data_IF_728216568486
#
_entry.id   IF_728216568486
#
_cell.length_a   1.000
_cell.length_b   1.000
_cell.length_c   1.000
_cell.angle_alpha   90.00
_cell.angle_beta   90.00
_cell.angle_gamma   90.00
#
_symmetry.space_group_name_H-M   'P 1'
#
loop_
_entity.id
_entity.type
_entity.pdbx_description
1 polymer ?
#
# COMPACT_ATOMS: atom_id res chain seq x y z
N UNK A 1 1.83 -4.81 23.84
CA UNK A 1 3.10 -3.57 23.92
C UNK A 1 3.18 -2.49 22.61
N UNK A 2 3.40 -1.55 22.48
CA UNK A 2 3.33 -0.49 21.52
C UNK A 2 4.84 -0.27 21.07
N UNK A 3 5.05 -0.78 19.80
CA UNK A 3 6.20 -0.55 18.99
C UNK A 3 6.80 0.72 18.65
N UNK A 4 8.03 1.09 18.79
CA UNK A 4 8.82 2.55 18.02
C UNK A 4 9.62 2.45 17.50
N UNK A 5 10.03 3.15 16.63
CA UNK A 5 10.76 3.65 15.47
C UNK A 5 11.73 4.87 16.48
N UNK A 6 12.91 4.60 16.50
CA UNK A 6 14.18 6.09 16.81
C UNK A 6 15.42 5.67 15.57
N UNK A 7 14.99 6.83 15.17
CA UNK A 7 15.26 7.36 13.96
C UNK A 7 16.69 8.54 14.81
N UNK A 8 18.12 8.45 14.00
CA UNK A 8 18.53 9.66 13.95
C UNK A 8 18.91 10.24 12.75
N UNK A 9 18.74 11.55 12.60
CA UNK A 9 19.26 12.42 11.35
C UNK A 9 20.24 12.77 10.79
N UNK A 10 20.48 13.16 9.75
CA UNK A 10 21.78 13.90 9.69
C UNK A 10 22.85 12.97 8.50
N UNK A 11 22.22 11.18 8.07
CA UNK A 11 22.96 10.90 7.43
C UNK A 11 22.81 10.63 6.09
N UNK A 12 23.55 10.00 5.27
CA UNK A 12 23.54 9.83 3.87
C UNK A 12 23.41 8.79 3.60
N UNK A 13 22.60 8.36 2.67
CA UNK A 13 22.07 7.16 2.56
C UNK A 13 23.16 6.86 1.12
N UNK A 14 23.85 5.53 0.67
CA UNK A 14 24.40 5.16 -0.05
C UNK A 14 24.18 3.30 0.22
N UNK A 15 24.70 2.94 -1.19
CA UNK A 15 24.38 1.47 -1.00
C UNK A 15 23.27 0.59 -2.88
N UNK A 16 23.03 -0.32 -2.34
CA UNK A 16 21.97 -0.92 -3.02
C UNK A 16 20.43 -1.58 -2.13
N UNK A 17 19.29 -1.77 -3.07
CA UNK A 17 18.28 -2.53 -2.25
C UNK A 17 17.62 -3.02 -2.95
N UNK A 18 17.23 -4.33 -2.70
CA UNK A 18 16.19 -4.93 -3.76
C UNK A 18 14.97 -4.98 -3.03
N UNK A 19 13.74 -4.75 -3.89
CA UNK A 19 12.64 -4.67 -3.49
C UNK A 19 11.97 -5.96 -3.72
N UNK A 20 11.14 -6.08 -3.02
CA UNK A 20 9.95 -7.51 -3.24
C UNK A 20 8.48 -7.48 -3.76
N UNK A 21 8.08 -8.25 -4.01
CA UNK A 21 6.86 -7.74 -4.68
C UNK A 21 5.69 -7.09 -4.20
N UNK A 22 4.95 -6.49 -5.12
CA UNK A 22 4.09 -5.73 -5.06
C UNK A 22 2.75 -5.61 -4.03
N UNK A 23 2.53 -5.46 -2.99
CA UNK A 23 1.62 -5.31 -2.04
C UNK A 23 0.14 -5.31 -2.68
N UNK A 24 0.07 -4.18 -3.24
CA UNK A 24 -1.21 -4.45 -4.24
C UNK A 24 -1.36 -4.98 -5.29
N UNK A 25 -0.46 -5.82 -5.73
CA UNK A 25 -1.00 -7.04 -6.73
C UNK A 25 -1.01 -8.10 -5.87
N UNK A 26 -0.04 -8.53 -5.17
CA UNK A 26 -0.24 -9.74 -4.50
C UNK A 26 -1.32 -10.35 -3.67
N UNK A 27 -1.92 -9.40 -3.42
CA UNK A 27 -3.78 -8.96 -2.35
C UNK A 27 -4.58 -9.83 -3.48
N UNK A 28 -4.64 -9.08 -4.66
CA UNK A 28 -5.54 -9.97 -5.86
C UNK A 28 -5.23 -10.97 -6.67
N UNK A 29 -3.92 -11.38 -6.36
CA UNK A 29 -3.85 -12.31 -7.46
C UNK A 29 -3.66 -13.69 -6.24
N UNK A 30 -3.79 -13.71 -4.94
CA UNK A 30 -4.34 -14.30 -4.24
C UNK A 30 -6.12 -14.64 -4.10
N UNK A 31 -6.39 -13.48 -4.27
CA UNK A 31 -8.12 -13.69 -4.22
C UNK A 31 -8.55 -14.26 -5.78
N UNK A 32 -7.63 -14.06 -6.89
CA UNK A 32 -8.05 -14.62 -8.08
C UNK A 32 -7.69 -16.44 -8.04
N UNK A 33 -6.83 -16.25 -7.53
CA UNK A 33 -6.97 -17.59 -7.17
C UNK A 33 -7.76 -19.06 -6.84
N UNK A 34 -9.51 -17.76 -6.16
CA UNK A 34 -10.90 -18.72 -5.87
C UNK A 34 -11.17 -18.76 -7.06
N UNK A 35 -10.75 -18.71 -8.95
CA UNK A 35 -11.43 -18.37 -10.14
C UNK A 35 -11.12 -19.86 -10.62
N UNK A 36 -10.10 -20.51 -10.09
CA UNK A 36 -10.30 -21.91 -10.47
C UNK A 36 -9.78 -23.36 -9.43
N UNK A 37 -10.06 -24.29 -9.90
CA UNK A 37 -10.61 -25.16 -8.42
C UNK A 37 -8.79 -25.53 -8.93
N UNK A 38 -7.92 -26.35 -8.09
CA UNK A 38 -6.78 -26.34 -7.50
C UNK A 38 -5.76 -25.85 -7.13
N UNK A 39 -4.72 -26.32 -7.02
CA UNK A 39 -3.62 -25.38 -6.53
C UNK A 39 -2.83 -24.53 -7.36
N UNK A 40 -2.72 -23.19 -6.92
CA UNK A 40 -1.90 -22.09 -7.51
C UNK A 40 -0.91 -21.45 -6.74
N UNK A 41 0.14 -21.37 -7.38
CA UNK A 41 1.24 -20.85 -6.66
C UNK A 41 1.80 -19.52 -6.95
N UNK A 42 1.80 -18.94 -6.27
CA UNK A 42 2.48 -17.52 -5.98
C UNK A 42 3.80 -16.79 -4.96
N UNK A 43 4.58 -16.33 -5.88
CA UNK A 43 6.05 -16.54 -5.83
C UNK A 43 6.66 -14.68 -5.96
N UNK A 44 7.68 -14.18 -5.24
CA UNK A 44 8.15 -12.87 -4.83
C UNK A 44 6.88 -12.07 -3.93
N UNK A 45 5.95 -13.03 -2.97
CA UNK A 45 5.38 -12.41 -2.11
C UNK A 45 5.97 -11.48 -1.10
N UNK A 46 5.95 -10.42 -0.62
CA UNK A 46 6.59 -9.81 0.71
C UNK A 46 6.15 -9.85 1.45
N UNK A 47 6.97 -10.00 2.53
CA UNK A 47 6.29 -10.11 4.30
C UNK A 47 6.14 -9.09 4.99
N UNK A 48 4.69 -8.87 4.57
CA UNK A 48 4.32 -7.41 5.12
C UNK A 48 2.82 -8.42 5.81
N UNK A 49 2.57 -7.66 6.49
CA UNK A 49 0.81 -8.54 7.79
C UNK A 49 -0.40 -8.99 6.96
N UNK A 50 -0.40 -7.80 5.69
CA UNK A 50 -1.89 -8.16 5.12
C UNK A 50 -1.57 -9.59 4.39
N UNK A 51 -0.49 -10.16 3.86
CA UNK A 51 -0.59 -11.12 3.39
C UNK A 51 -0.89 -12.52 3.93
N UNK A 52 -0.52 -12.69 5.08
CA UNK A 52 -1.42 -13.30 5.94
C UNK A 52 -2.68 -13.44 6.44
N UNK A 53 -3.30 -12.05 6.50
CA UNK A 53 -4.59 -11.78 6.55
C UNK A 53 -5.53 -12.15 5.61
N UNK A 54 -4.73 -11.97 4.28
CA UNK A 54 -5.30 -12.75 2.89
C UNK A 54 -5.96 -14.01 3.15
N UNK A 55 -4.76 -14.54 3.57
CA UNK A 55 -4.79 -15.92 3.75
C UNK A 55 -5.39 -16.68 4.56
N UNK A 56 -5.46 -15.88 5.86
CA UNK A 56 -6.91 -16.30 6.85
C UNK A 56 -8.15 -16.18 5.94
N UNK A 57 -8.36 -14.82 5.10
CA UNK A 57 -9.47 -14.43 4.46
C UNK A 57 -10.27 -15.48 3.11
N UNK A 58 -8.84 -16.49 2.69
CA UNK A 58 -8.93 -17.58 1.80
C UNK A 58 -9.37 -18.84 2.16
N UNK A 59 -8.81 -19.25 3.58
CA UNK A 59 -8.81 -20.08 4.47
C UNK A 59 -10.67 -20.16 4.46
N UNK A 60 -11.26 -19.10 5.06
CA UNK A 60 -12.65 -19.20 5.49
C UNK A 60 -13.26 -19.02 4.65
N UNK A 61 -12.86 -18.78 3.42
CA UNK A 61 -13.69 -19.08 1.92
C UNK A 61 -13.60 -20.65 1.33
N UNK A 62 -12.74 -21.48 2.26
CA UNK A 62 -12.68 -22.77 2.39
C UNK A 62 -11.58 -23.46 1.18
N UNK A 63 -10.75 -22.07 1.00
CA UNK A 63 -9.16 -22.97 0.72
C UNK A 63 -8.02 -23.25 1.56
N UNK A 64 -7.15 -23.98 1.13
CA UNK A 64 -5.98 -24.53 1.98
C UNK A 64 -5.12 -23.55 1.35
N UNK A 65 -4.25 -22.73 2.38
CA UNK A 65 -2.70 -21.88 1.76
C UNK A 65 -2.36 -21.85 2.88
N UNK A 66 -0.74 -22.31 1.91
CA UNK A 66 0.42 -22.55 2.55
C UNK A 66 1.48 -21.25 2.61
N UNK A 67 2.11 -20.72 3.48
CA UNK A 67 3.00 -19.44 3.51
C UNK A 67 4.46 -20.24 3.86
N UNK A 68 5.57 -20.35 2.39
CA UNK A 68 6.72 -20.76 3.11
C UNK A 68 7.16 -19.69 2.13
N UNK A 69 8.16 -18.66 2.87
CA UNK A 69 9.16 -17.54 2.86
C UNK A 69 8.24 -16.27 1.38
N UNK A 70 8.54 -16.36 0.59
CA UNK A 70 7.95 -15.12 -0.19
C UNK A 70 6.79 -16.02 -1.33
N UNK A 71 6.68 -17.61 -1.27
CA UNK A 71 5.90 -18.46 -1.70
C UNK A 71 4.33 -18.54 -0.69
N UNK A 72 3.30 -18.36 -1.46
CA UNK A 72 2.21 -18.53 -0.90
C UNK A 72 1.61 -19.88 -2.71
N UNK A 73 1.32 -20.89 -1.48
CA UNK A 73 0.65 -22.44 -1.95
C UNK A 73 -0.98 -22.18 -2.00
N UNK A 74 -1.87 -21.81 -2.55
CA UNK A 74 -3.18 -21.71 -2.87
C UNK A 74 -4.08 -23.04 -3.34
N UNK A 75 -4.57 -23.93 -2.57
CA UNK A 75 -5.59 -24.67 -3.26
C UNK A 75 -6.97 -24.46 -2.94
N UNK A 76 -7.73 -23.69 -3.89
CA UNK A 76 -8.78 -23.36 -4.07
C UNK A 76 -9.80 -25.03 -4.20
N UNK A 77 -11.24 -24.80 -3.48
CA UNK A 77 -12.20 -25.80 -3.89
C UNK A 77 -12.83 -25.89 -5.19
N UNK A 78 -13.19 -26.69 -5.74
CA UNK A 78 -14.41 -26.57 -6.86
C UNK A 78 -15.43 -25.54 -6.26
N UNK A 79 -16.08 -26.03 -5.12
CA UNK A 79 -16.89 -25.16 -4.23
C UNK A 79 -16.56 -24.17 -3.14
N UNK A 80 -15.73 -22.79 -3.80
CA UNK A 80 -15.78 -22.05 -2.74
C UNK A 80 -16.70 -21.13 -1.78
N UNK A 81 -16.63 -21.21 -0.78
CA UNK A 81 -17.70 -20.56 -0.15
C UNK A 81 -17.83 -18.96 -0.11
N UNK A 82 -19.17 -18.91 -0.66
CA UNK A 82 -19.15 -16.66 -0.76
C UNK A 82 -19.81 -16.28 0.76
N UNK A 83 -19.92 -16.82 1.74
CA UNK A 83 -19.95 -15.77 2.68
C UNK A 83 -18.73 -15.05 3.58
N UNK A 84 -18.09 -14.12 2.77
CA UNK A 84 -16.97 -13.30 3.36
C UNK A 84 -17.36 -12.45 4.45
N UNK A 85 -18.52 -13.02 5.89
CA UNK A 85 -18.78 -11.96 6.73
C UNK A 85 -17.94 -12.97 7.86
N UNK A 86 -16.48 -12.54 8.05
CA UNK A 86 -15.97 -12.87 9.26
C UNK A 86 -14.80 -11.45 9.67
N UNK A 87 -14.58 -11.92 10.97
CA UNK A 87 -13.18 -10.95 11.61
C UNK A 87 -12.23 -10.57 10.64
N UNK A 88 -11.65 -11.67 9.81
CA UNK A 88 -10.10 -11.60 9.06
C UNK A 88 -10.68 -10.37 8.02
N UNK A 89 -11.92 -10.31 7.15
CA UNK A 89 -12.25 -9.32 6.50
C UNK A 89 -12.51 -8.17 6.66
N UNK A 90 -13.12 -7.90 7.80
CA UNK A 90 -12.87 -6.69 8.54
C UNK A 90 -11.52 -5.90 9.06
N UNK A 91 -10.93 -6.66 9.38
CA UNK A 91 -9.63 -6.31 9.28
C UNK A 91 -8.62 -5.06 8.93
N UNK A 92 -9.04 -5.94 7.15
CA UNK A 92 -8.72 -4.71 6.48
C UNK A 92 -9.35 -4.54 4.56
N UNK A 93 -8.94 -3.48 4.58
CA UNK A 93 -10.34 -3.15 3.30
C UNK A 93 -9.77 -3.73 2.21
N UNK A 94 -8.44 -4.11 1.83
CA UNK A 94 -8.48 -4.59 0.72
C UNK A 94 -8.80 -6.08 0.52
N UNK A 95 -9.32 -6.51 1.46
CA UNK A 95 -9.96 -8.16 1.69
C UNK A 95 -11.53 -8.06 0.38
N UNK A 96 -12.16 -6.65 0.43
CA UNK A 96 -13.49 -6.77 -1.08
C UNK A 96 -12.88 -7.25 -2.03
N UNK A 97 -11.70 -7.47 -2.25
CA UNK A 97 -11.28 -7.94 -3.88
C UNK A 97 -11.51 -9.26 -4.02
N UNK A 98 -12.04 -10.28 -2.85
CA UNK A 98 -12.70 -11.80 -2.94
C UNK A 98 -14.25 -11.09 -3.70
N UNK A 99 -15.08 -10.14 -3.66
CA UNK A 99 -15.85 -9.98 -3.80
C UNK A 99 -15.63 -10.21 -5.65
N UNK A 100 -15.58 -9.95 -6.64
CA UNK A 100 -15.28 -10.17 -7.97
C UNK A 100 -15.34 -11.49 -7.75
N UNK A 101 -14.29 -12.29 -7.73
CA UNK A 101 -13.83 -13.81 -7.75
C UNK A 101 -14.72 -14.78 -7.72
N UNK A 102 -15.72 -14.41 -6.31
CA UNK A 102 -16.71 -14.88 -6.01
C UNK A 102 -18.06 -15.04 -6.39
N UNK A 103 -18.93 -13.95 -7.02
CA UNK A 103 -19.44 -13.56 -7.73
C UNK A 103 -19.44 -14.22 -9.24
N UNK A 104 -17.86 -14.15 -9.85
CA UNK A 104 -17.70 -15.07 -11.36
C UNK A 104 -17.71 -16.49 -10.87
N UNK A 105 -17.03 -16.95 -9.39
CA UNK A 105 -16.89 -18.46 -9.59
C UNK A 105 -18.51 -19.25 -9.07
N UNK A 106 -18.77 -18.47 -7.96
CA UNK A 106 -19.95 -18.74 -7.10
C UNK A 106 -21.64 -18.19 -7.88
N UNK A 107 -21.16 -17.32 -8.53
CA UNK A 107 -22.59 -16.44 -8.80
C UNK A 107 -23.02 -15.66 -7.81
N UNK A 108 -22.71 -15.48 -6.44
CA UNK A 108 -23.10 -15.27 -5.54
C UNK A 108 -21.77 -14.67 -4.74
N UNK A 109 -21.94 -13.32 -3.70
CA UNK A 109 -21.16 -13.55 -3.27
C UNK A 109 -21.86 -12.40 -1.63
N UNK A 110 -21.34 -12.25 -0.22
CA UNK A 110 -21.90 -11.74 0.72
C UNK A 110 -20.44 -11.34 1.54
N UNK A 111 -19.68 -10.15 1.20
CA UNK A 111 -18.67 -9.51 1.54
C UNK A 111 -18.89 -8.63 2.57
N UNK A 112 -18.37 -8.69 4.02
CA UNK A 112 -18.24 -7.60 4.92
C UNK A 112 -17.73 -5.82 4.03
N UNK A 113 -18.49 -5.39 4.62
CA UNK A 113 -17.72 -4.10 4.55
C UNK A 113 -16.80 -2.98 5.16
N UNK A 114 -15.64 -3.12 4.45
CA UNK A 114 -14.70 -2.47 6.14
C UNK A 114 -14.81 -1.30 5.93
N UNK A 115 -14.72 -1.19 7.04
CA UNK A 115 -14.80 0.03 8.17
C UNK A 115 -14.46 1.48 7.21
N UNK A 116 -14.80 2.90 7.87
CA UNK A 116 -14.57 3.69 7.08
C UNK A 116 -12.78 3.86 7.30
N UNK A 117 -12.17 4.52 6.12
CA UNK A 117 -10.78 4.58 5.79
C UNK A 117 -10.47 6.00 6.60
N UNK A 118 -9.20 6.11 7.11
CA UNK A 118 -8.48 7.55 7.50
C UNK A 118 -8.41 8.58 6.52
N UNK A 119 -8.04 8.13 5.27
CA UNK A 119 -7.74 9.01 4.39
C UNK A 119 -8.81 9.41 3.10
N UNK A 120 -10.18 8.81 3.67
CA UNK A 120 -11.23 9.89 2.71
C UNK A 120 -12.58 8.62 2.51
N UNK A 121 -13.80 9.14 2.07
CA UNK A 121 -14.88 7.87 1.79
C UNK A 121 -14.18 7.42 0.88
N UNK A 122 -14.54 6.07 0.86
CA UNK A 122 -14.38 4.87 -0.89
C UNK A 122 -15.50 3.99 -0.25
N UNK A 123 -16.63 4.64 -1.50
CA UNK A 123 -17.75 3.91 -1.70
C UNK A 123 -17.43 2.49 -2.61
N UNK A 124 -18.40 1.52 -2.57
CA UNK A 124 -18.44 0.26 -3.48
C UNK A 124 -19.26 0.74 -4.24
N UNK A 125 -19.89 1.87 -4.58
CA UNK A 125 -20.75 2.03 -6.02
C UNK A 125 -20.49 1.74 -7.22
N UNK A 126 -19.19 1.80 -7.68
CA UNK A 126 -18.96 1.39 -8.85
C UNK A 126 -18.38 -0.48 -9.38
N UNK A 127 -17.81 -0.54 -8.20
CA UNK A 127 -17.80 -2.18 -7.60
C UNK A 127 -19.33 -2.96 -8.31
N UNK A 128 -20.54 -2.29 -7.68
CA UNK A 128 -21.82 -2.92 -7.46
C UNK A 128 -22.48 -2.43 -9.16
N UNK A 129 -22.36 -1.52 -9.38
CA UNK A 129 -22.33 -0.57 -10.85
C UNK A 129 -21.83 -2.12 -11.78
N UNK A 130 -20.64 -1.92 -11.54
CA UNK A 130 -20.36 -2.88 -12.82
C UNK A 130 -20.82 -4.15 -12.76
N UNK A 131 -20.67 -4.80 -11.51
CA UNK A 131 -21.17 -6.01 -11.39
C UNK A 131 -22.83 -6.44 -11.46
N UNK A 132 -24.03 -5.13 -11.45
CA UNK A 132 -25.07 -4.90 -11.99
C UNK A 132 -25.40 -5.28 -13.80
N UNK A 133 -24.17 -4.26 -14.13
CA UNK A 133 -24.40 -4.18 -15.55
C UNK A 133 -23.67 -5.53 -15.99
N UNK A 134 -22.90 -6.82 -15.59
CA UNK A 134 -22.75 -8.54 -15.86
C UNK A 134 -24.38 -8.92 -15.51
N UNK A 135 -25.00 -8.57 -14.89
CA UNK A 135 -26.35 -9.16 -14.74
C UNK A 135 -26.40 -9.64 -13.30
N UNK A 136 -25.32 -8.98 -11.92
CA UNK A 136 -25.89 -8.98 -10.81
C UNK A 136 -26.50 -8.53 -10.18
N UNK A 137 -28.03 -8.98 -9.46
CA UNK A 137 -28.27 -8.35 -8.11
C UNK A 137 -26.97 -7.80 -6.79
N UNK A 138 -27.28 -6.46 -6.88
CA UNK A 138 -26.25 -5.66 -6.27
C UNK A 138 -26.74 -5.09 -4.85
N UNK A 139 -26.65 -5.73 -3.63
CA UNK A 139 -27.49 -4.59 -2.41
C UNK A 139 -26.36 -4.57 -1.15
N UNK A 140 -27.30 -3.57 -0.20
CA UNK A 140 -26.26 -3.53 1.02
C UNK A 140 -27.21 -4.24 2.07
N UNK A 141 -26.79 -5.01 2.68
CA UNK A 141 -27.38 -6.09 3.77
C UNK A 141 -26.85 -6.08 4.96
N UNK A 142 -27.12 -5.71 6.18
CA UNK A 142 -26.69 -5.96 7.29
C UNK A 142 -24.72 -5.16 7.62
N UNK A 143 -24.41 -4.29 6.60
CA UNK A 143 -23.07 -3.77 6.07
C UNK A 143 -22.02 -4.86 5.56
N UNK A 144 -22.76 -5.38 5.20
CA UNK A 144 -22.21 -6.37 3.65
C UNK A 144 -22.78 -5.96 2.18
N UNK A 145 -21.89 -6.12 1.37
CA UNK A 145 -22.20 -6.23 0.09
C UNK A 145 -22.56 -8.00 -0.37
N UNK A 146 -24.15 -7.62 -1.05
CA UNK A 146 -24.44 -8.87 -1.18
C UNK A 146 -24.70 -8.60 -2.84
N UNK A 147 -24.13 -10.01 -3.55
CA UNK A 147 -24.17 -9.78 -4.90
C UNK A 147 -24.77 -11.31 -5.63
N UNK A 148 -25.91 -11.49 -6.34
CA UNK A 148 -26.18 -12.61 -6.56
C UNK A 148 -26.44 -12.48 -7.65
N UNK A 149 -26.47 -13.41 -8.98
CA UNK A 149 -26.85 -13.53 -10.20
C UNK A 149 -27.22 -15.15 -10.52
N UNK A 150 -28.04 -15.17 -11.42
CA UNK A 150 -28.26 -16.81 -11.92
C UNK A 150 -27.40 -17.15 -13.34
N UNK A 151 -26.98 -15.60 -13.98
CA UNK A 151 -25.90 -15.91 -15.24
C UNK A 151 -25.34 -14.61 -15.22
N UNK A 152 -24.01 -14.79 -15.61
CA UNK A 152 -23.08 -13.14 -15.69
C UNK A 152 -23.02 -13.13 -17.31
N UNK A 153 -23.79 -11.84 -18.11
CA UNK A 153 -23.43 -11.43 -19.10
C UNK A 153 -22.41 -10.46 -19.29
N UNK A 154 -21.50 -10.70 -20.51
CA UNK A 154 -21.11 -9.91 -20.89
C UNK A 154 -21.29 -8.35 -21.17
N UNK A 155 -21.00 -7.15 -20.55
CA UNK A 155 -21.71 -5.89 -21.12
C UNK A 155 -20.43 -4.61 -21.23
N UNK A 156 -20.94 -3.69 -21.57
CA UNK A 156 -20.02 -2.52 -21.98
C UNK A 156 -20.10 -1.40 -20.91
N UNK A 157 -19.45 -1.69 -20.60
CA UNK A 157 -19.02 -0.46 -19.02
C UNK A 157 -18.18 0.52 -18.68
N UNK A 158 -18.71 2.10 -18.15
CA UNK A 158 -17.99 2.76 -18.46
C UNK A 158 -18.04 3.33 -16.96
N UNK A 159 -16.85 3.27 -16.89
CA UNK A 159 -16.45 3.84 -15.31
C UNK A 159 -16.43 5.56 -15.31
N UNK A 160 -16.57 5.83 -14.35
CA UNK A 160 -16.68 7.64 -14.52
C UNK A 160 -15.27 8.00 -13.59
N UNK A 161 -14.70 7.32 -13.22
CA UNK A 161 -13.64 7.48 -12.34
C UNK A 161 -12.48 5.70 -12.28
N UNK A 162 -11.58 6.02 -12.75
CA UNK A 162 -10.89 4.71 -12.97
C UNK A 162 -10.12 3.93 -11.92
N UNK A 163 -10.97 3.49 -11.48
CA UNK A 163 -10.81 3.05 -9.89
C UNK A 163 -10.44 1.64 -9.80
N UNK A 164 -9.17 1.20 -9.26
CA UNK A 164 -8.56 0.13 -9.16
C UNK A 164 -8.93 -1.23 -8.74
N UNK A 165 -9.89 -0.56 -7.56
CA UNK A 165 -10.40 -2.11 -7.02
C UNK A 165 -11.70 -2.21 -7.56
N UNK A 166 -12.40 -1.16 -8.25
CA UNK A 166 -13.61 -1.24 -9.43
C UNK A 166 -13.59 -2.35 -10.46
N UNK A 167 -12.18 -1.62 -11.41
CA UNK A 167 -11.68 -2.53 -12.39
C UNK A 167 -11.28 -4.17 -12.08
N UNK A 168 -10.70 -3.96 -11.09
CA UNK A 168 -9.96 -5.04 -10.41
C UNK A 168 -11.39 -6.50 -10.65
N UNK A 169 -12.24 -6.27 -9.17
CA UNK A 169 -13.43 -7.17 -9.52
C UNK A 169 -14.29 -7.07 -10.49
N UNK A 170 -14.52 -6.22 -10.99
CA UNK A 170 -15.26 -5.92 -12.40
C UNK A 170 -14.58 -7.29 -13.84
N UNK A 171 -13.20 -7.21 -13.69
CA UNK A 171 -12.28 -7.66 -14.74
C UNK A 171 -12.60 -9.58 -14.10
N UNK A 172 -12.17 -9.73 -12.59
CA UNK A 172 -12.36 -11.05 -12.28
C UNK A 172 -13.75 -11.81 -12.50
N UNK A 173 -14.38 -10.89 -12.27
CA UNK A 173 -16.46 -11.45 -12.43
C UNK A 173 -16.88 -11.90 -14.38
N UNK A 174 -16.17 -11.16 -14.61
CA UNK A 174 -16.14 -11.07 -15.97
C UNK A 174 -15.33 -11.98 -16.97
N UNK A 175 -14.32 -12.53 -16.53
CA UNK A 175 -13.70 -13.82 -16.64
C UNK A 175 -14.17 -14.85 -17.09
N UNK A 176 -15.13 -15.11 -15.90
CA UNK A 176 -16.21 -16.18 -15.78
C UNK A 176 -17.79 -15.94 -16.69
N UNK A 177 -17.73 -14.80 -17.28
CA UNK A 177 -19.18 -14.15 -18.02
C UNK A 177 -19.49 -15.28 -19.03
N UNK A 178 -20.84 -15.37 -19.53
CA UNK A 178 -20.95 -15.53 -20.85
C UNK A 178 -20.97 -14.27 -21.72
N UNK A 179 -20.20 -14.05 -23.30
CA UNK A 179 -19.55 -13.35 -23.79
C UNK A 179 -18.88 -12.12 -24.05
N UNK A 180 -18.49 -10.98 -24.07
CA UNK A 180 -18.01 -10.15 -24.25
C UNK A 180 -17.98 -8.84 -23.45
N UNK A 181 -16.99 -8.67 -22.33
CA UNK A 181 -17.48 -7.96 -21.49
C UNK A 181 -16.14 -6.30 -21.91
N UNK A 182 -16.30 -5.04 -21.97
CA UNK A 182 -16.09 -3.73 -22.51
C UNK A 182 -16.11 -3.40 -21.01
N UNK A 183 -14.54 -2.59 -20.67
CA UNK A 183 -14.32 -2.05 -19.44
C UNK A 183 -13.79 -0.74 -19.87
N UNK A 184 -14.60 0.52 -19.97
CA UNK A 184 -14.04 2.09 -20.44
C UNK A 184 -13.49 2.59 -19.42
N UNK A 185 -12.56 3.86 -19.46
CA UNK A 185 -11.78 4.41 -18.51
C UNK A 185 -11.72 3.45 -17.02
N UNK A 186 -10.91 2.22 -17.57
CA UNK A 186 -10.18 0.71 -17.02
C UNK A 186 -9.23 1.74 -16.06
N UNK A 187 -8.86 1.45 -14.77
CA UNK A 187 -7.71 1.75 -14.24
C UNK A 187 -6.16 0.95 -14.82
N UNK A 188 -4.70 1.72 -15.07
CA UNK A 188 -4.10 1.49 -15.47
C UNK A 188 -2.84 0.65 -14.78
N UNK A 189 -2.95 0.74 -13.68
CA UNK A 189 -2.13 0.30 -12.41
C UNK A 189 -1.26 -0.73 -13.14
N UNK A 190 0.16 -0.90 -12.85
CA UNK A 190 1.28 -1.97 -13.26
C UNK A 190 0.46 -3.06 -12.04
N UNK A 191 0.06 -3.14 -11.31
CA UNK A 191 -0.80 -4.38 -9.83
C UNK A 191 -1.95 -4.99 -11.22
N UNK A 192 -2.84 -4.00 -12.00
CA UNK A 192 -3.74 -4.22 -12.67
C UNK A 192 -3.50 -5.16 -13.99
N UNK A 193 -2.38 -4.63 -14.47
CA UNK A 193 -1.79 -5.47 -15.59
C UNK A 193 -1.08 -6.80 -15.39
N UNK A 194 -0.54 -7.06 -13.99
CA UNK A 194 -0.19 -7.95 -12.95
C UNK A 194 -1.59 -9.13 -13.08
N UNK A 195 -2.43 -8.61 -12.39
CA UNK A 195 -3.69 -9.14 -12.61
C UNK A 195 -3.99 -9.71 -13.95
N UNK A 196 -4.08 -9.19 -14.80
CA UNK A 196 -4.98 -9.27 -15.96
C UNK A 196 -3.71 -10.52 -16.51
N UNK A 197 -2.39 -10.54 -16.24
CA UNK A 197 -0.96 -11.79 -17.06
C UNK A 197 -1.17 -12.68 -16.24
N UNK A 198 -1.45 -12.51 -14.88
CA UNK A 198 -1.82 -14.37 -13.92
C UNK A 198 -3.57 -15.04 -14.47
N UNK A 199 -4.72 -14.12 -15.12
CA UNK A 199 -6.04 -14.76 -15.21
C UNK A 199 -5.46 -15.24 -16.78
N UNK A 200 -4.14 -14.38 -17.38
CA UNK A 200 -4.49 -15.09 -18.81
C UNK A 200 -3.70 -16.38 -18.70
N UNK A 201 -2.60 -16.49 -17.96
CA UNK A 201 -1.89 -17.80 -17.53
C UNK A 201 -2.29 -18.62 -16.91
N UNK A 202 -4.16 -18.30 -16.14
CA UNK A 202 -5.11 -19.27 -15.74
C UNK A 202 -5.73 -19.45 -16.91
N UNK A 203 -5.59 -19.41 -18.09
CA UNK A 203 -6.68 -19.45 -19.64
C UNK A 203 -7.90 -18.27 -19.66
N UNK A 204 -7.91 -17.26 -18.78
CA UNK A 204 -8.70 -16.58 -19.50
C UNK A 204 -8.24 -15.44 -20.95
N UNK A 205 -9.25 -14.51 -21.39
CA UNK A 205 -8.90 -13.74 -22.71
C UNK A 205 -9.13 -12.75 -22.33
N UNK A 206 -7.98 -11.66 -21.78
CA UNK A 206 -8.31 -10.31 -21.85
C UNK A 206 -6.96 -9.75 -22.27
N UNK A 207 -7.35 -8.25 -23.13
CA UNK A 207 -6.67 -7.67 -24.36
C UNK A 207 -7.08 -6.37 -23.75
N UNK A 208 -5.99 -5.54 -23.76
CA UNK A 208 -5.43 -4.29 -23.33
C UNK A 208 -5.89 -3.79 -21.83
N UNK A 209 -4.99 -4.75 -21.32
CA UNK A 209 -4.08 -4.69 -20.25
C UNK A 209 -3.25 -3.02 -20.34
N UNK A 210 -3.40 -1.99 -18.91
CA UNK A 210 -2.76 -0.89 -19.15
C UNK A 210 -3.13 0.09 -19.86
N UNK A 211 -4.07 -0.41 -21.17
CA UNK A 211 -4.88 0.84 -21.59
C UNK A 211 -6.17 1.41 -21.15
N UNK A 212 -6.88 2.39 -21.28
CA UNK A 212 -7.81 2.63 -20.67
C UNK A 212 -9.52 2.09 -20.83
N UNK A 213 -9.12 1.03 -22.05
CA UNK A 213 -10.29 0.33 -22.68
C UNK A 213 -9.38 -1.47 -22.52
N UNK A 214 -10.23 -1.73 -21.50
CA UNK A 214 -10.30 -3.80 -21.84
C UNK A 214 -11.16 -4.23 -22.08
N UNK A 215 -11.02 -5.43 -22.94
CA UNK A 215 -12.12 -6.40 -23.40
C UNK A 215 -11.76 -7.39 -23.06
N UNK A 216 -12.71 -8.18 -22.22
CA UNK A 216 -12.63 -9.37 -21.94
C UNK A 216 -13.84 -10.16 -22.17
N UNK A 217 -13.19 -11.77 -23.03
CA UNK A 217 -13.86 -12.45 -23.73
C UNK A 217 -14.19 -13.90 -22.67
N UNK A 218 -15.70 -14.31 -21.77
CA UNK A 218 -15.64 -14.81 -20.87
C UNK A 218 -15.23 -16.65 -21.34
N UNK A 219 -14.60 -17.30 -20.58
CA UNK A 219 -13.96 -18.40 -20.84
C UNK A 219 -15.49 -19.45 -19.78
N UNK A 220 -15.30 -20.73 -19.81
CA UNK A 220 -16.04 -21.18 -19.13
C UNK A 220 -15.46 -22.39 -18.16
N UNK A 221 -14.27 -22.18 -18.08
CA UNK A 221 -13.20 -22.43 -16.64
C UNK A 221 -12.17 -21.59 -16.68
N UNK A 222 -11.32 -21.31 -15.81
CA UNK A 222 -9.85 -21.21 -15.54
C UNK A 222 -9.01 -22.33 -14.87
N UNK A 223 -8.04 -22.51 -14.90
CA UNK A 223 -6.62 -23.20 -14.24
C UNK A 223 -6.02 -22.56 -13.17
N UNK A 224 -5.49 -23.55 -12.25
CA UNK A 224 -4.18 -23.27 -11.68
C UNK A 224 -3.29 -23.00 -11.93
N UNK A 225 -2.36 -21.94 -11.83
CA UNK A 225 -0.97 -20.97 -12.38
C UNK A 225 -0.27 -21.30 -11.54
N UNK A 226 1.33 -20.69 -12.07
CA UNK A 226 2.38 -20.34 -10.97
C UNK A 226 2.89 -19.07 -11.68
N UNK A 227 2.43 -18.00 -10.86
CA UNK A 227 2.58 -16.66 -10.99
C UNK A 227 3.88 -15.99 -10.06
N UNK A 228 4.66 -14.56 -10.83
CA UNK A 228 5.61 -13.85 -10.04
C UNK A 228 5.23 -12.86 -9.43
N UNK A 229 4.86 -12.00 -8.54
CA UNK A 229 4.22 -10.78 -8.53
C UNK A 229 5.36 -9.70 -8.78
N UNK A 230 4.99 -9.01 -9.15
CA UNK A 230 5.83 -7.57 -9.80
C UNK A 230 6.41 -7.17 -9.12
N UNK A 231 7.43 -6.16 -8.77
CA UNK A 231 8.73 -5.79 -7.88
C UNK A 231 7.64 -4.66 -7.51
N UNK A 232 7.68 -4.07 -6.39
CA UNK A 232 6.72 -3.11 -5.57
C UNK A 232 7.28 -1.38 -6.01
N UNK A 233 6.46 -0.95 -7.02
CA UNK A 233 6.64 0.15 -7.48
C UNK A 233 6.78 1.36 -6.15
N UNK A 234 5.89 1.36 -5.59
CA UNK A 234 5.80 2.17 -4.10
C UNK A 234 6.97 1.94 -3.32
N UNK A 235 7.31 0.80 -3.07
CA UNK A 235 8.49 0.94 -2.14
C UNK A 235 9.79 1.21 -2.93
N UNK A 236 9.96 0.91 -4.08
CA UNK A 236 11.29 1.15 -4.79
C UNK A 236 11.12 2.69 -5.01
N UNK A 237 10.29 3.69 -5.41
CA UNK A 237 10.48 5.02 -5.21
C UNK A 237 10.51 5.76 -4.04
N UNK A 238 10.34 5.42 -3.20
CA UNK A 238 10.64 5.49 -1.69
C UNK A 238 12.02 5.72 -1.34
N UNK A 239 12.70 4.51 -1.82
CA UNK A 239 13.76 4.55 -1.88
C UNK A 239 14.85 5.60 -2.11
N UNK A 240 14.32 5.60 -3.65
CA UNK A 240 14.65 6.51 -4.42
C UNK A 240 14.35 8.02 -3.39
N UNK A 241 13.55 8.20 -3.57
CA UNK A 241 13.22 9.78 -2.83
C UNK A 241 13.74 9.86 -1.26
N UNK A 242 14.16 8.76 -0.44
CA UNK A 242 14.81 8.96 0.62
C UNK A 242 16.44 9.09 0.01
N UNK A 243 17.45 8.63 -1.20
CA UNK A 243 18.52 8.74 -1.68
C UNK A 243 18.82 10.30 -2.03
N UNK A 244 17.46 11.04 -2.67
CA UNK A 244 17.12 12.61 -3.27
C UNK A 244 17.32 12.96 -1.96
N UNK A 245 16.49 12.56 -0.71
CA UNK A 245 16.49 13.15 0.43
C UNK A 245 17.56 13.65 1.29
N UNK A 246 18.17 12.44 1.37
CA UNK A 246 19.40 12.09 2.19
C UNK A 246 20.78 12.77 1.20
N UNK A 247 20.76 13.88 0.69
CA UNK A 247 21.90 13.54 -0.72
C UNK A 247 22.39 12.42 -0.93
N UNK A 248 21.94 10.99 -1.08
CA UNK A 248 22.81 9.96 -1.48
C UNK A 248 22.73 9.35 -2.47
N UNK A 249 23.12 8.04 -2.67
CA UNK A 249 23.63 7.26 -3.99
C UNK A 249 23.18 5.78 -3.58
N UNK A 250 21.24 5.45 -3.91
CA UNK A 250 21.42 4.49 -4.04
C UNK A 250 20.61 3.63 -5.47
N UNK A 251 20.65 2.42 -5.70
CA UNK A 251 20.74 1.31 -6.41
C UNK A 251 19.57 0.73 -6.03
N UNK A 252 18.16 0.70 -6.45
CA UNK A 252 17.10 -0.20 -6.14
C UNK A 252 16.33 -0.77 -7.53
N UNK A 253 16.87 -2.50 -6.53
CA UNK A 253 16.88 -3.87 -7.98
C UNK A 253 14.98 -4.26 -7.79
N UNK A 254 15.05 -5.06 -9.07
CA UNK A 254 14.24 -5.85 -8.85
C UNK A 254 12.55 -5.12 -9.39
N UNK A 255 12.64 -4.07 -9.61
CA UNK A 255 11.83 -3.44 -10.40
C UNK A 255 11.79 -3.35 -11.87
N UNK A 256 10.44 -2.97 -12.40
CA UNK A 256 10.78 -2.04 -13.61
C UNK A 256 10.66 -1.20 -13.29
N UNK A 257 11.35 -0.27 -14.08
CA UNK A 257 11.53 0.98 -13.97
C UNK A 257 10.40 2.06 -14.73
N UNK A 258 9.90 1.45 -15.96
CA UNK A 258 8.54 2.06 -16.02
C UNK A 258 7.70 2.26 -16.02
N UNK A 259 7.34 1.33 -14.72
CA UNK A 259 6.23 1.96 -13.65
C UNK A 259 5.94 2.65 -12.97
N UNK A 260 7.46 3.69 -12.94
CA UNK A 260 7.84 5.00 -12.07
C UNK A 260 8.40 5.85 -13.04
N UNK A 261 8.04 5.86 -14.08
CA UNK A 261 8.42 7.02 -15.54
C UNK A 261 8.36 8.69 -14.53
N UNK A 262 7.15 9.28 -14.29
CA UNK A 262 6.93 10.23 -14.23
C UNK A 262 7.47 10.92 -12.66
N UNK A 263 7.64 9.53 -11.61
CA UNK A 263 8.45 9.81 -10.23
C UNK A 263 9.63 9.86 -10.51
N UNK A 264 10.23 9.42 -11.25
CA UNK A 264 11.70 9.33 -11.57
C UNK A 264 11.94 10.68 -12.63
N UNK A 265 11.48 11.18 -12.83
CA UNK A 265 11.38 12.40 -13.86
C UNK A 265 11.09 13.68 -12.66
N UNK A 266 9.99 13.12 -12.08
CA UNK A 266 10.40 14.21 -10.86
C UNK A 266 11.27 14.43 -9.74
N UNK A 267 12.13 13.46 -9.91
CA UNK A 267 13.40 13.20 -8.79
C UNK A 267 14.46 13.83 -9.65
N UNK A 268 14.36 13.64 -11.34
CA UNK A 268 15.27 14.71 -12.24
C UNK A 268 15.51 15.88 -12.01
N UNK A 269 13.86 15.69 -12.14
CA UNK A 269 13.62 17.80 -12.00
C UNK A 269 13.55 18.46 -10.66
N UNK A 270 14.53 17.25 -9.44
CA UNK A 270 14.86 17.95 -7.93
C UNK A 270 15.98 18.18 -7.93
N UNK A 271 16.80 17.70 -9.16
CA UNK A 271 18.04 17.70 -9.61
C UNK A 271 19.06 16.70 -8.93
N UNK A 272 18.03 15.39 -9.21
CA UNK A 272 18.61 14.18 -8.66
C UNK A 272 19.32 13.81 -10.27
N UNK A 273 20.31 12.74 -10.38
CA UNK A 273 20.95 11.99 -11.59
C UNK A 273 20.83 10.87 -11.44
N UNK A 274 19.56 10.56 -12.74
CA UNK A 274 18.85 9.07 -12.29
C UNK A 274 19.57 8.33 -13.55
N UNK A 275 19.53 6.90 -13.12
CA UNK A 275 20.05 5.79 -14.36
C UNK A 275 19.39 4.63 -14.25
N UNK A 276 18.63 4.11 -15.43
CA UNK A 276 18.02 2.94 -15.16
C UNK A 276 18.63 1.85 -16.13
N UNK A 277 18.15 0.42 -15.82
CA UNK A 277 18.33 -0.89 -16.29
C UNK A 277 16.75 -1.20 -16.75
N UNK A 278 16.93 -2.21 -17.00
CA UNK A 278 15.43 -3.14 -17.44
C UNK A 278 14.69 -3.71 -16.23
N UNK A 279 15.30 -3.63 -15.05
CA UNK A 279 15.54 -4.22 -13.95
C UNK A 279 15.22 -3.54 -12.37
N UNK A 280 16.23 -2.07 -12.78
CA UNK A 280 16.76 -1.36 -11.48
C UNK A 280 16.57 0.21 -12.11
N UNK A 281 16.97 0.72 -10.96
CA UNK A 281 17.36 2.02 -10.80
C UNK A 281 18.48 2.91 -10.09
N UNK A 282 19.36 3.83 -10.13
CA UNK A 282 19.55 4.11 -9.69
C UNK A 282 19.49 5.71 -9.44
N UNK A 283 19.20 6.55 -7.98
CA UNK A 283 19.27 7.53 -7.81
C UNK A 283 20.91 8.57 -6.93
N UNK A 284 21.15 9.30 -7.48
CA UNK A 284 22.09 10.22 -7.06
C UNK A 284 22.00 11.49 -7.14
N UNK A 285 22.05 11.78 -5.74
CA UNK A 285 21.97 13.40 -5.24
C UNK A 285 23.22 14.02 -4.50
N UNK A 286 23.43 15.15 -5.17
CA UNK A 286 24.85 15.48 -5.29
C UNK A 286 24.58 16.89 -4.17
N UNK A 287 23.68 17.95 -4.28
CA UNK A 287 22.86 18.95 -3.86
C UNK A 287 22.33 18.82 -3.41
N UNK A 288 21.34 19.69 -2.52
CA UNK A 288 20.31 20.33 -2.05
C UNK A 288 19.16 19.72 -3.22
N UNK A 289 18.06 18.82 -2.56
CA UNK A 289 16.97 19.35 -3.87
C UNK A 289 16.41 20.30 -4.10
N UNK A 290 15.44 20.35 -5.45
CA UNK A 290 14.83 21.73 -5.94
C UNK A 290 13.47 21.55 -5.57
N UNK A 291 12.85 22.69 -5.03
CA UNK A 291 11.19 22.25 -4.87
C UNK A 291 10.88 22.04 -6.64
N UNK A 292 9.73 21.12 -6.44
CA UNK A 292 8.88 20.62 -7.11
C UNK A 292 7.48 20.26 -7.34
N UNK A 293 6.53 20.61 -7.85
CA UNK A 293 5.09 20.75 -7.87
C UNK A 293 5.04 19.20 -8.14
N UNK A 294 4.21 18.38 -7.43
CA UNK A 294 2.78 17.41 -7.99
C UNK A 294 1.52 17.07 -7.85
N UNK A 295 1.33 16.88 -8.66
CA UNK A 295 -0.51 16.19 -8.20
C UNK A 295 -0.65 15.05 -9.00
N UNK A 296 -1.31 15.02 -7.48
CA UNK A 296 -1.61 13.09 -7.72
C UNK A 296 -2.59 12.65 -8.94
N UNK A 297 -2.44 11.85 -9.23
CA UNK A 297 -3.60 11.01 -10.41
C UNK A 297 -3.50 9.71 -10.82
N UNK A 298 -4.16 9.31 -11.57
CA UNK A 298 -4.16 7.62 -11.38
C UNK A 298 -3.50 7.10 -12.69
N UNK A 299 -2.73 6.14 -12.30
CA UNK A 299 -1.52 5.86 -13.83
C UNK A 299 -1.94 6.15 -14.74
N UNK A 300 -0.65 7.15 -15.70
CA UNK A 300 0.86 7.23 -15.59
C UNK A 300 0.92 8.06 -14.59
N UNK A 301 -0.01 8.69 -14.07
CA UNK A 301 -0.06 10.00 -12.88
C UNK A 301 0.70 10.10 -11.74
N UNK A 302 1.32 10.68 -11.32
CA UNK A 302 1.83 10.77 -10.09
C UNK A 302 1.01 9.56 -9.01
N UNK A 303 1.46 8.74 -8.30
CA UNK A 303 0.60 7.97 -7.08
C UNK A 303 0.33 8.48 -5.89
N UNK A 304 -0.47 8.83 -5.55
CA UNK A 304 -1.11 9.23 -4.37
C UNK A 304 -0.53 8.37 -3.39
N UNK A 305 -0.16 7.08 -3.22
CA UNK A 305 0.78 6.78 -2.43
C UNK A 305 2.42 7.28 -2.43
N UNK A 306 2.41 7.88 -2.97
CA UNK A 306 4.16 8.57 -2.90
C UNK A 306 3.93 10.13 -2.72
N UNK A 307 2.76 10.84 -1.98
CA UNK A 307 2.71 12.22 -1.84
C UNK A 307 2.94 12.03 -0.41
N UNK A 308 2.85 11.21 0.23
CA UNK A 308 3.69 11.42 1.90
C UNK A 308 5.43 11.74 1.28
N UNK A 309 5.68 10.98 0.60
CA UNK A 309 7.23 11.02 0.51
C UNK A 309 7.35 12.45 -0.42
N UNK A 310 6.28 12.50 -1.55
CA UNK A 310 6.60 14.11 -2.01
C UNK A 310 7.01 15.47 -1.22
N UNK A 311 6.14 15.48 0.06
CA UNK A 311 6.06 16.22 1.01
C UNK A 311 6.86 16.33 1.62
N UNK A 312 7.32 14.82 2.05
CA UNK A 312 8.92 14.90 2.89
C UNK A 312 9.91 15.15 2.47
N UNK A 313 9.92 15.16 0.70
CA UNK A 313 11.08 15.32 -0.15
C UNK A 313 11.23 17.24 -0.13
N UNK A 314 9.60 17.76 -0.25
CA UNK A 314 9.82 19.44 -0.76
C UNK A 314 10.09 20.06 0.58
N UNK A 315 9.68 19.31 1.78
CA UNK A 315 9.95 19.74 3.42
C UNK A 315 11.82 20.52 3.46
N UNK A 316 12.27 19.88 2.57
CA UNK A 316 13.93 19.91 2.39
C UNK A 316 14.26 20.22 1.31
N UNK A 317 13.75 20.58 0.18
CA UNK A 317 13.91 20.68 -0.84
C UNK A 317 14.16 22.72 -1.03
N UNK A 318 15.14 23.52 -1.58
CA UNK A 318 15.29 24.80 -1.75
C UNK A 318 14.20 25.12 -2.52
N UNK A 319 13.61 26.28 -2.37
CA UNK A 319 12.28 26.71 -2.54
C UNK A 319 10.49 26.68 -2.26
N UNK A 320 9.84 26.46 -2.81
CA UNK A 320 8.07 26.42 -2.45
C UNK A 320 7.76 25.14 -3.73
N UNK A 321 7.05 24.19 -3.10
CA UNK A 321 6.15 23.49 -3.71
C UNK A 321 4.91 23.15 -3.79
N UNK A 322 4.04 23.38 -4.67
CA UNK A 322 2.36 22.93 -4.49
C UNK A 322 1.93 21.30 -4.60
N UNK A 323 1.98 20.89 -3.87
CA UNK A 323 1.27 19.34 -3.52
C UNK A 323 -0.06 19.48 -3.75
N UNK A 324 -0.86 18.34 -4.66
CA UNK A 324 -2.06 18.31 -5.05
C UNK A 324 -2.42 17.21 -5.17
N UNK A 325 -3.17 16.81 -4.00
CA UNK A 325 -4.11 15.52 -4.22
C UNK A 325 -5.17 15.26 -4.55
N UNK A 326 -5.55 15.01 -5.99
CA UNK A 326 -7.15 14.70 -6.64
C UNK A 326 -7.72 13.32 -6.46
N UNK A 327 -6.86 12.27 -5.50
CA UNK A 327 -7.56 11.19 -5.47
C UNK A 327 -8.35 10.66 -4.20
N UNK A 328 -7.51 11.31 -3.05
CA UNK A 328 -8.25 11.26 -1.73
C UNK A 328 -8.34 12.74 -1.02
N UNK A 329 -9.89 12.86 -0.67
CA UNK A 329 -10.02 14.03 0.03
C UNK A 329 -9.25 14.32 1.32
N UNK A 330 -8.90 13.39 2.12
CA UNK A 330 -8.32 13.42 3.47
C UNK A 330 -6.84 12.90 3.50
N UNK A 331 -5.91 13.03 2.65
CA UNK A 331 -4.78 12.56 2.85
C UNK A 331 -3.75 13.47 3.53
N UNK A 332 -4.01 14.24 3.70
CA UNK A 332 -3.06 15.48 4.54
C UNK A 332 -2.87 15.55 5.88
N UNK A 333 -4.00 14.67 6.83
CA UNK A 333 -3.96 14.73 7.91
C UNK A 333 -2.59 14.44 8.40
N UNK A 334 -1.68 13.91 8.06
CA UNK A 334 0.14 13.68 8.29
C UNK A 334 0.19 14.97 8.32
N UNK A 335 -0.02 15.57 7.47
CA UNK A 335 1.21 17.58 7.28
C UNK A 335 0.90 17.81 8.81
N UNK A 336 0.19 17.85 9.40
CA UNK A 336 0.08 18.08 10.74
C UNK A 336 1.39 17.98 11.91
N UNK A 337 1.51 16.66 11.10
CA UNK A 337 2.18 15.94 12.49
C UNK A 337 3.94 16.34 11.66
N UNK A 338 3.60 16.71 10.33
CA UNK A 338 5.56 17.28 10.03
C UNK A 338 5.53 18.58 9.88
N UNK A 339 4.74 19.32 10.17
CA UNK A 339 4.40 20.50 11.25
C UNK A 339 4.95 20.55 12.61
N UNK A 340 4.60 19.85 13.14
CA UNK A 340 5.35 19.14 14.76
C UNK A 340 6.75 19.25 14.82
N UNK A 341 7.47 18.14 13.51
CA UNK A 341 8.69 17.56 13.52
C UNK A 341 9.24 19.68 13.11
N UNK A 342 8.83 19.95 12.46
CA UNK A 342 9.61 21.38 12.11
C UNK A 342 9.08 21.88 10.81
N UNK A 343 8.52 21.31 9.77
CA UNK A 343 8.38 21.29 8.55
C UNK A 343 7.48 22.79 8.26
N UNK A 344 7.71 23.62 7.71
CA UNK A 344 6.64 24.83 7.11
C UNK A 344 6.01 24.45 5.75
N UNK A 345 4.95 23.35 6.51
CA UNK A 345 3.65 23.27 5.45
C UNK A 345 2.51 23.98 5.67
N UNK A 346 1.51 24.39 4.58
CA UNK A 346 0.04 24.68 5.00
C UNK A 346 -0.41 23.87 4.01
N UNK A 347 -2.13 23.46 4.67
CA UNK A 347 -2.63 22.94 3.49
C UNK A 347 -4.08 23.75 3.66
N UNK A 348 -4.43 23.59 2.04
CA UNK A 348 -5.91 24.12 1.75
C UNK A 348 -6.35 23.27 0.55
N UNK A 349 -7.68 23.04 1.27
CA UNK A 349 -8.51 22.07 0.46
C UNK A 349 -7.78 20.79 -0.17
N UNK A 350 -7.75 21.01 -1.45
CA UNK A 350 -6.60 19.68 -1.72
C UNK A 350 -5.38 20.06 -2.52
N UNK A 351 -4.92 20.82 -1.56
CA UNK A 351 -3.25 21.59 -1.89
C UNK A 351 -2.56 21.63 -0.69
N UNK A 352 -1.33 21.49 -0.56
CA UNK A 352 -0.56 22.02 0.41
C UNK A 352 0.61 22.57 -0.48
N UNK A 353 0.93 24.01 0.29
CA UNK A 353 2.20 24.79 -0.10
C UNK A 353 2.95 24.29 1.20
N UNK A 354 4.33 23.81 0.74
CA UNK A 354 5.53 23.33 1.27
C UNK A 354 7.31 24.49 1.18
N UNK A 355 7.55 24.33 1.88
CA UNK A 355 8.42 25.76 1.54
C UNK A 355 9.92 24.44 2.80
N UNK A 356 10.90 25.13 2.34
CA UNK A 356 12.35 24.65 2.42
C UNK A 356 12.44 25.39 3.90
N UNK A 357 12.38 24.42 5.05
CA UNK A 357 13.22 24.60 6.18
C UNK A 357 14.49 24.54 5.90
N UNK A 358 15.40 25.10 6.29
CA UNK A 358 16.84 25.33 6.60
C UNK A 358 16.86 24.48 8.06
N UNK A 359 16.08 24.16 8.68
CA UNK A 359 16.88 23.31 10.06
C UNK A 359 15.51 23.14 10.31
N UNK A 360 15.47 21.33 10.62
CA UNK A 360 14.52 20.83 11.47
C UNK A 360 14.92 21.18 12.96
N UNK A 361 13.99 21.84 13.66
CA UNK A 361 14.20 21.97 15.35
C UNK A 361 13.45 20.72 15.74
N UNK A 362 14.79 19.84 16.13
CA UNK A 362 14.29 18.40 16.72
C UNK A 362 13.76 18.90 18.22
N UNK A 363 12.27 18.76 18.19
CA UNK A 363 11.83 19.19 19.76
C UNK A 363 11.46 17.65 20.13
N UNK A 364 12.26 17.67 21.30
CA UNK A 364 11.64 16.19 22.10
C UNK A 364 10.31 16.65 21.85
N UNK A 365 8.57 15.81 21.60
CA UNK A 365 7.69 14.93 21.66
C UNK A 365 7.57 14.88 23.23
N UNK A 366 7.85 16.03 23.97
CA UNK A 366 7.88 15.99 26.09
C UNK A 366 7.54 16.60 26.34
N UNK A 367 6.80 18.09 25.48
CA UNK A 367 6.42 18.96 26.52
C UNK A 367 5.36 19.01 27.66
N UNK A 368 5.28 18.57 28.81
CA UNK A 368 4.43 18.55 29.93
C UNK A 368 3.35 19.62 29.99
N UNK A 369 2.49 19.77 29.44
CA UNK A 369 1.23 20.97 29.54
C UNK A 369 0.25 19.74 30.56
N UNK A 370 0.07 20.49 31.35
CA UNK A 370 -0.98 19.83 32.88
C UNK A 370 -2.26 19.79 32.40
N UNK A 371 -2.40 18.42 32.98
CA UNK A 371 -3.77 18.06 33.10
C UNK A 371 -4.92 17.31 32.18
N UNK A 372 -4.86 16.09 32.39
CA UNK A 372 -5.61 15.29 31.26
C UNK A 372 -4.78 14.52 30.16
N UNK A 373 -4.00 13.26 31.03
CA UNK A 373 -3.35 12.36 29.96
C UNK A 373 -4.49 11.53 28.62
N UNK A 374 -3.64 11.57 27.67
CA UNK A 374 -4.53 11.01 26.33
C UNK A 374 -3.38 10.26 25.55
N UNK A 375 -3.60 9.00 25.38
CA UNK A 375 -2.57 8.25 24.64
C UNK A 375 -3.09 7.78 23.77
N UNK A 376 -2.24 7.85 22.02
CA UNK A 376 -2.71 7.71 20.42
C UNK A 376 -1.72 6.85 20.00
N UNK A 377 -2.21 6.21 19.22
CA UNK A 377 -2.55 4.97 18.28
C UNK A 377 -2.90 5.96 16.93
N UNK A 378 -1.80 5.98 15.91
CA UNK A 378 -1.94 6.17 14.43
C UNK A 378 -1.44 4.67 13.38
N UNK A 379 -2.23 4.65 12.53
CA UNK A 379 -1.75 3.47 11.75
C UNK A 379 -0.98 4.35 10.56
N UNK A 380 -1.00 5.67 10.34
CA UNK A 380 -0.29 5.78 8.91
C UNK A 380 1.19 6.49 9.12
N UNK A 381 1.47 6.50 10.61
CA UNK A 381 3.37 6.55 10.70
C UNK A 381 3.60 5.26 10.11
N UNK A 382 2.99 4.39 10.02
CA UNK A 382 3.12 3.50 9.15
C UNK A 382 4.27 3.00 7.57
N UNK A 383 3.34 4.42 7.22
CA UNK A 383 3.77 5.05 5.62
C UNK A 383 5.40 5.87 5.98
N UNK A 384 5.43 6.38 6.95
CA UNK A 384 6.59 7.83 7.16
C UNK A 384 7.75 7.00 7.98
N UNK A 385 7.97 5.34 8.54
CA UNK A 385 8.87 5.44 9.18
C UNK A 385 10.33 4.86 7.79
N UNK A 386 11.78 5.66 8.65
CA UNK A 386 13.06 5.18 7.65
C UNK A 386 13.24 3.59 7.76
N UNK A 387 13.06 2.85 6.79
CA UNK A 387 13.82 1.24 7.00
C UNK A 387 14.47 1.01 8.06
N UNK A 388 14.15 -0.21 8.59
CA UNK A 388 15.20 -0.90 10.11
C UNK A 388 16.84 -1.21 9.09
N UNK A 389 18.11 -0.97 9.84
CA UNK A 389 19.18 -1.31 9.61
C UNK A 389 19.82 -1.95 10.79
N UNK A 390 20.02 -3.52 10.57
CA UNK A 390 21.04 -3.87 11.67
C UNK A 390 22.49 -3.81 12.14
N UNK A 391 23.11 -2.97 12.36
CA UNK A 391 24.40 -3.67 12.37
C UNK A 391 24.60 -4.94 13.53
N UNK A 392 25.10 -5.78 12.47
CA UNK A 392 24.90 -7.10 13.54
C UNK A 392 26.63 -7.13 13.79
N UNK A 393 26.87 -7.46 15.14
CA UNK A 393 28.14 -8.24 16.13
C UNK A 393 26.87 -9.46 16.07
N UNK A 394 27.63 -10.76 15.73
CA UNK A 394 27.28 -11.67 15.72
C UNK A 394 26.00 -12.08 17.01
N UNK A 395 24.85 -12.42 16.10
CA UNK A 395 23.87 -13.49 16.06
C UNK A 395 22.84 -13.81 15.40
N UNK A 396 21.94 -14.18 14.58
CA UNK A 396 21.28 -14.48 14.00
C UNK A 396 19.66 -14.49 14.56
N UNK A 397 19.00 -13.41 14.25
CA UNK A 397 17.63 -13.07 14.40
C UNK A 397 16.78 -13.23 12.84
N UNK A 398 15.69 -13.98 12.09
CA UNK A 398 14.79 -12.98 11.56
C UNK A 398 14.22 -12.39 12.15
N UNK A 399 13.76 -10.73 11.77
CA UNK A 399 12.79 -10.06 12.14
C UNK A 399 11.58 -9.67 11.27
N UNK A 400 10.16 -10.23 11.61
CA UNK A 400 9.43 -9.77 11.06
C UNK A 400 8.63 -8.31 11.07
N UNK A 401 8.46 -7.97 10.37
CA UNK A 401 8.08 -6.96 10.35
C UNK A 401 6.35 -6.59 10.59
N UNK A 402 6.14 -5.45 11.94
CA UNK A 402 5.30 -5.56 11.86
C UNK A 402 4.03 -4.58 11.51
N UNK A 403 4.77 -3.98 9.83
CA UNK A 403 4.16 -3.29 8.99
C UNK A 403 3.16 -3.64 8.33
N UNK A 404 2.34 -2.79 7.97
CA UNK A 404 1.22 -3.62 6.93
C UNK A 404 1.66 -3.35 5.25
N UNK A 405 2.58 -2.27 5.37
CA UNK A 405 3.27 -2.04 4.04
C UNK A 405 4.55 -2.13 3.14
N UNK A 406 5.20 -2.69 4.48
CA UNK A 406 6.75 -2.68 3.84
C UNK A 406 7.83 -4.05 4.73
N UNK A 407 8.35 -4.83 3.85
CA UNK A 407 9.08 -5.35 4.13
C UNK A 407 10.91 -5.17 3.58
N UNK A 408 11.43 -5.31 4.37
CA UNK A 408 13.16 -4.92 4.13
C UNK A 408 13.85 -6.18 4.29
N UNK A 409 14.32 -7.17 3.17
CA UNK A 409 15.41 -8.13 3.46
C UNK A 409 16.80 -7.37 2.97
N UNK A 410 18.04 -7.04 3.65
CA UNK A 410 19.13 -6.93 3.30
C UNK A 410 20.31 -8.29 3.05
N UNK A 411 20.78 -8.26 1.75
CA UNK A 411 21.90 -8.96 1.55
C UNK A 411 23.05 -9.16 2.77
N UNK A 412 23.51 -10.73 2.75
CA UNK A 412 24.84 -10.42 3.90
C UNK A 412 25.92 -10.10 4.17
N UNK A 413 26.21 -8.94 3.20
CA UNK A 413 27.60 -8.58 2.83
C UNK A 413 27.07 -6.92 2.64
N UNK A 414 27.95 -6.56 3.11
CA UNK A 414 28.14 -4.90 3.69
C UNK A 414 27.65 -3.98 4.16
N UNK A 415 28.30 -3.84 5.54
CA UNK A 415 27.52 -2.88 6.23
C UNK A 415 26.80 -1.50 6.34
N UNK A 416 25.83 -1.46 6.38
CA UNK A 416 24.74 0.13 6.07
C UNK A 416 25.37 0.54 8.08
N UNK A 417 25.54 2.05 8.09
CA UNK A 417 25.71 2.77 8.99
C UNK A 417 24.62 3.58 9.03
N UNK A 418 23.81 3.24 10.08
CA UNK A 418 22.74 3.52 10.52
C UNK A 418 22.40 3.69 12.29
N UNK A 419 22.90 3.92 13.48
CA UNK A 419 22.85 4.11 14.49
C UNK A 419 21.03 4.02 15.05
N UNK A 420 20.43 3.09 15.43
CA UNK A 420 19.68 2.58 16.00
C UNK A 420 19.32 1.68 17.12
N UNK A 421 18.44 1.66 18.07
CA UNK A 421 18.15 0.93 19.66
C UNK A 421 16.63 0.66 19.49
N UNK A 422 16.46 -0.63 20.09
CA UNK A 422 15.19 -0.76 20.48
C UNK A 422 15.15 -1.11 22.45
N UNK A 423 13.97 -0.89 22.43
CA UNK A 423 14.10 -0.01 24.36
C UNK A 423 12.73 -1.02 24.15
N UNK A 424 12.54 -2.10 25.37
CA UNK A 424 11.33 -2.54 26.07
C UNK A 424 11.35 -1.49 27.32
N UNK A 425 10.26 -0.81 28.22
CA UNK A 425 9.69 0.00 28.78
C UNK A 425 10.46 -0.02 30.42
N UNK A 426 11.56 -0.99 30.30
CA UNK A 426 11.40 -1.40 32.22
C UNK A 426 13.13 -1.25 32.15
N UNK A 427 14.10 -0.40 31.79
CA UNK A 427 15.40 -0.40 32.10
C UNK A 427 15.09 1.38 32.43
N UNK A 428 15.60 1.21 33.61
CA UNK A 428 16.06 2.65 34.65
C UNK A 428 17.30 2.09 34.84
N UNK A 429 18.35 2.43 33.21
CA UNK A 429 19.42 3.07 33.35
C UNK A 429 20.09 4.32 33.09
N UNK A 430 20.10 4.35 34.14
CA UNK A 430 20.85 6.44 34.37
C UNK A 430 22.30 5.90 33.47
N UNK A 431 22.19 7.01 32.50
CA UNK A 431 23.66 7.03 31.51
C UNK A 431 24.41 7.89 31.74
N UNK A 432 25.56 8.46 31.53
CA UNK A 432 26.33 9.58 31.94
C UNK A 432 26.48 10.72 30.76
N UNK A 433 26.49 11.60 31.41
CA UNK A 433 26.16 12.96 31.16
C UNK A 433 27.15 12.80 29.60
N UNK A 434 26.92 13.16 28.15
CA UNK A 434 27.23 13.61 26.97
C UNK A 434 27.49 15.14 26.93
N UNK A 435 29.30 15.33 26.82
CA UNK A 435 29.91 16.79 26.52
C UNK A 435 29.36 17.12 24.89
N UNK A 436 29.09 18.41 24.92
CA UNK A 436 29.04 19.75 23.26
C UNK A 436 29.12 19.18 22.31
N UNK A 437 28.24 17.91 21.65
CA UNK A 437 27.51 18.03 20.99
C UNK A 437 25.94 17.85 20.38
N UNK A 438 24.72 18.75 19.89
CA UNK A 438 23.23 18.93 20.14
C UNK A 438 23.06 17.90 18.83
N UNK A 439 22.78 16.75 18.64
CA UNK A 439 22.31 15.97 18.17
C UNK A 439 20.96 15.36 18.73
N UNK A 440 19.87 15.88 18.40
CA UNK A 440 18.43 16.50 18.77
C UNK A 440 17.59 15.10 18.45
N UNK A 441 16.78 14.34 19.01
CA UNK A 441 16.14 12.85 19.60
C UNK A 441 14.64 13.41 19.14
N UNK A 442 14.21 12.37 18.49
CA UNK A 442 13.08 12.21 17.95
C UNK A 442 12.39 10.76 18.19
N UNK A 443 10.99 10.77 19.67
CA UNK A 443 10.82 9.46 20.21
C UNK A 443 9.40 9.78 19.45
N UNK A 444 9.39 8.93 18.23
CA UNK A 444 7.65 8.67 18.54
C UNK A 444 6.81 7.12 19.10
N UNK A 445 5.63 7.60 19.16
CA UNK A 445 5.00 6.12 19.73
C UNK A 445 3.75 5.51 19.06
N UNK A 446 3.82 4.21 18.78
CA UNK A 446 2.48 3.39 18.23
C UNK A 446 1.88 2.50 19.27
N UNK A 447 0.35 3.24 19.44
CA UNK A 447 -0.08 2.55 20.06
C UNK A 447 -0.92 1.83 19.11
N UNK A 448 -1.33 0.46 19.70
CA UNK A 448 -1.97 -0.77 18.81
C UNK A 448 -3.64 -0.44 18.90
N UNK A 449 -4.43 -0.68 17.88
CA UNK A 449 -5.74 -0.40 18.21
C UNK A 449 -6.01 -1.28 19.26
N UNK A 450 -7.17 -1.10 20.20
CA UNK A 450 -7.61 -1.67 20.99
C UNK A 450 -8.64 -3.00 20.45
N UNK A 451 -8.43 -4.27 21.32
CA UNK A 451 -9.62 -5.28 20.69
C UNK A 451 -10.80 -5.23 20.91
N UNK A 452 -11.70 -4.79 19.79
CA UNK A 452 -13.44 -3.62 20.14
C UNK A 452 -13.97 -5.67 21.06
N UNK A 453 -13.96 -4.87 22.71
CA UNK A 453 -14.88 -5.57 23.15
C UNK A 453 -16.74 -5.02 23.02
N UNK A 454 -17.57 -5.64 23.03
CA UNK A 454 -18.49 -5.37 22.64
C UNK A 454 -19.30 -3.98 23.65
N UNK A 455 -20.30 -3.51 23.31
CA UNK A 455 -21.52 -2.49 23.95
C UNK A 455 -21.37 -0.95 23.09
N UNK A 456 -21.53 -0.47 22.59
CA UNK A 456 -22.59 1.11 23.19
C UNK A 456 -22.43 1.50 21.74
N UNK A 457 -23.84 1.72 21.07
CA UNK A 457 -25.04 2.07 20.81
C UNK A 457 -24.88 4.10 21.03
N UNK A 458 -25.09 4.98 19.80
CA UNK A 458 -25.72 6.02 19.71
C UNK A 458 -25.14 6.93 20.36
N UNK A 459 -24.84 8.32 20.39
CA UNK A 459 -25.00 9.44 20.54
C UNK A 459 -24.58 10.90 19.87
N UNK A 460 -25.72 11.82 19.18
CA UNK A 460 -25.70 12.64 18.65
C UNK A 460 -24.75 13.99 18.96
N UNK A 461 -23.84 14.72 17.99
CA UNK A 461 -23.94 16.31 17.72
C UNK A 461 -23.88 16.93 19.27
N UNK A 462 -22.84 17.89 19.54
CA UNK A 462 -22.78 18.53 19.73
C UNK A 462 -21.48 19.65 19.74
N UNK A 463 -21.63 20.97 18.93
CA UNK A 463 -20.65 22.05 19.32
C UNK A 463 -20.54 22.60 20.08
N UNK A 464 -19.26 22.90 20.80
CA UNK A 464 -19.05 24.35 21.38
C UNK A 464 -17.48 24.41 21.16
#
# INVERSE_FOLDING_TARGET
>A
MAERFMVTGGNRLSGEVAVGGAKNSVLKLMAATLLAEGTSTITNCPDILDVPLMAEVLRGLGATVELDGDVARITSPDEPKYDADFAAVRQFRASVCVLGPLVGRCKRAKVALPGGDAIGSRPLDMHQAGLRQLGARCNIEHGCVVAQAETLRGAEIQLEFPSVGATENILMAAVLAEGVTTIHNAAREPDVVDLCTMLNQMGAQVEGAGSPTMTITGVPRLYPTEHRVIGDRIVAATWGIAAAMTRGDITVTGIDPSHLQLVLHKLHDAGATVTQTDDSFRIVQYERPKAVNVATLPFPGFPTDLQPMAIALASIADGTSMITENVFEARFRFVEEMIRLGADARTDGHHAVVRACHSYPVRPSGARTSGRGLAWSWPGLSQMVTPRFTTCSTSTAAIRCSSRTWSVSAPRSRGYALRYARQPRSSSQSWPEPGLDQAARIVLSWQGCPEAGEDKQACCLRTQ
#
